data_IF_215015937370
#
_entry.id   IF_215015937370
#
_cell.length_a   1.000
_cell.length_b   1.000
_cell.length_c   1.000
_cell.angle_alpha   90.00
_cell.angle_beta   90.00
_cell.angle_gamma   90.00
#
_symmetry.space_group_name_H-M   'P 1'
#
loop_
_entity.id
_entity.type
_entity.pdbx_description
1 polymer ?
#
# COMPACT_ATOMS: atom_id res chain seq x y z
N UNK A 1 -30.68 29.05 -53.15
CA UNK A 1 -30.47 28.15 -52.33
C UNK A 1 -29.51 28.90 -50.98
N UNK A 2 -30.75 28.75 -50.07
CA UNK A 2 -30.32 29.52 -48.46
C UNK A 2 -29.61 28.76 -47.30
N UNK A 3 -29.42 29.27 -46.77
CA UNK A 3 -29.16 28.60 -45.25
C UNK A 3 -27.41 27.57 -44.77
N UNK A 4 -27.01 28.74 -45.36
CA UNK A 4 -25.47 28.12 -44.77
C UNK A 4 -25.61 28.41 -43.04
N UNK A 5 -25.74 27.56 -42.09
CA UNK A 5 -25.22 27.12 -40.76
C UNK A 5 -25.17 27.99 -40.16
N UNK A 6 -26.45 28.63 -39.56
CA UNK A 6 -25.68 29.36 -38.14
C UNK A 6 -25.97 28.96 -36.80
N UNK A 7 -24.78 28.77 -36.28
CA UNK A 7 -24.24 28.39 -35.08
C UNK A 7 -24.53 28.85 -34.42
N UNK A 8 -25.44 28.43 -33.34
CA UNK A 8 -25.47 29.19 -31.60
C UNK A 8 -24.70 29.69 -31.08
N UNK A 9 -24.05 30.67 -30.39
CA UNK A 9 -23.26 31.51 -29.90
C UNK A 9 -22.72 30.66 -28.43
N UNK A 10 -23.42 29.85 -27.85
CA UNK A 10 -22.84 28.81 -27.38
C UNK A 10 -21.63 27.48 -27.88
N UNK A 11 -22.12 27.11 -28.92
CA UNK A 11 -21.61 26.57 -30.30
C UNK A 11 -19.94 27.31 -31.08
N UNK A 12 -20.42 28.43 -30.95
CA UNK A 12 -18.98 29.22 -31.59
C UNK A 12 -17.75 29.19 -30.57
N UNK A 13 -18.33 29.35 -29.31
CA UNK A 13 -17.25 29.63 -28.09
C UNK A 13 -16.87 28.33 -28.05
N UNK A 14 -17.16 26.95 -28.07
CA UNK A 14 -17.01 25.81 -28.50
C UNK A 14 -16.11 25.38 -29.50
N UNK A 15 -15.96 25.99 -30.28
CA UNK A 15 -15.10 25.93 -31.38
C UNK A 15 -13.99 26.54 -31.80
N UNK A 16 -14.44 28.22 -30.87
CA UNK A 16 -13.27 29.06 -30.61
C UNK A 16 -12.58 28.34 -29.17
N UNK A 17 -12.68 27.60 -28.69
CA UNK A 17 -11.87 26.87 -27.51
C UNK A 17 -10.89 25.54 -28.11
N UNK A 18 -11.66 24.95 -29.25
CA UNK A 18 -11.00 23.75 -29.13
C UNK A 18 -9.95 24.58 -30.48
N UNK A 19 -10.31 25.03 -31.28
CA UNK A 19 -9.07 25.77 -32.47
C UNK A 19 -8.09 26.44 -31.79
N UNK A 20 -8.38 26.84 -29.99
CA UNK A 20 -7.20 27.31 -29.55
C UNK A 20 -6.37 26.44 -29.15
N UNK A 21 -7.28 24.98 -28.34
CA UNK A 21 -6.75 24.03 -28.15
C UNK A 21 -5.24 23.36 -29.00
N UNK A 22 -5.86 23.36 -30.04
CA UNK A 22 -4.84 23.15 -31.67
C UNK A 22 -4.06 24.08 -31.74
N UNK A 23 -4.32 25.25 -31.82
CA UNK A 23 -3.41 26.23 -31.90
C UNK A 23 -2.45 26.09 -31.33
N UNK A 24 -2.53 25.72 -29.30
CA UNK A 24 -1.59 25.51 -28.55
C UNK A 24 -1.08 24.23 -28.93
N UNK A 25 -1.49 23.15 -29.26
CA UNK A 25 -0.78 21.92 -29.33
C UNK A 25 0.08 21.96 -30.59
N UNK A 26 -0.25 22.95 -31.43
CA UNK A 26 0.67 22.65 -32.87
C UNK A 26 2.10 24.03 -32.58
N UNK A 27 1.84 24.83 -31.31
CA UNK A 27 2.51 25.86 -30.90
C UNK A 27 4.00 25.02 -30.00
N UNK A 28 3.72 24.08 -29.36
CA UNK A 28 3.90 23.25 -28.39
C UNK A 28 4.71 22.05 -29.19
N UNK A 29 4.35 21.61 -30.08
CA UNK A 29 5.21 20.45 -30.89
C UNK A 29 6.02 21.62 -31.95
N UNK A 30 6.02 22.66 -32.47
CA UNK A 30 7.09 23.70 -33.04
C UNK A 30 8.12 23.91 -31.74
N UNK A 31 7.46 24.39 -31.09
CA UNK A 31 8.59 24.60 -29.83
C UNK A 31 9.47 23.33 -29.44
N UNK A 32 8.67 22.16 -29.10
CA UNK A 32 9.67 20.74 -29.04
C UNK A 32 10.45 20.56 -29.83
N UNK A 33 10.18 20.49 -31.24
CA UNK A 33 10.52 20.65 -32.33
C UNK A 33 12.10 20.81 -32.49
N UNK A 34 11.50 22.90 -32.09
CA UNK A 34 12.74 23.51 -32.12
C UNK A 34 13.48 23.88 -31.11
N UNK A 35 13.16 23.28 -29.90
CA UNK A 35 13.87 22.65 -29.02
C UNK A 35 14.97 21.30 -29.08
N UNK A 36 14.28 20.48 -29.53
CA UNK A 36 15.43 19.84 -30.28
C UNK A 36 16.25 19.74 -31.37
N UNK A 37 15.62 20.94 -31.90
CA UNK A 37 16.74 20.92 -32.96
C UNK A 37 18.01 22.19 -32.42
N UNK A 38 17.88 22.96 -31.33
CA UNK A 38 18.92 24.10 -30.67
C UNK A 38 19.57 22.65 -29.81
N UNK A 39 19.54 21.41 -29.12
CA UNK A 39 19.77 20.70 -28.52
C UNK A 39 20.74 19.84 -29.77
N UNK A 40 19.94 19.45 -30.72
CA UNK A 40 21.48 18.74 -32.11
C UNK A 40 22.64 19.71 -32.54
N UNK A 41 21.81 21.20 -32.86
CA UNK A 41 23.12 22.22 -32.99
C UNK A 41 23.28 22.72 -31.98
N UNK A 42 23.42 22.68 -30.87
CA UNK A 42 24.28 22.29 -29.72
C UNK A 42 25.65 22.07 -29.94
N UNK A 43 24.98 20.23 -29.73
CA UNK A 43 25.84 19.23 -30.08
C UNK A 43 26.94 19.05 -31.10
N UNK A 44 26.34 19.49 -32.33
CA UNK A 44 27.04 19.59 -33.54
C UNK A 44 27.98 20.56 -33.93
N UNK A 45 27.39 21.83 -33.26
CA UNK A 45 28.29 23.02 -33.13
C UNK A 45 29.32 23.02 -31.86
N UNK A 46 29.40 22.35 -30.96
CA UNK A 46 30.05 22.00 -30.26
C UNK A 46 30.97 20.96 -30.71
N UNK A 47 31.00 19.99 -31.24
CA UNK A 47 31.68 18.96 -31.74
C UNK A 47 32.37 19.93 -32.90
N UNK A 48 31.92 20.63 -33.92
CA UNK A 48 32.45 21.04 -35.17
C UNK A 48 34.03 22.31 -34.43
N UNK A 49 33.40 23.26 -33.62
CA UNK A 49 34.27 24.34 -33.04
C UNK A 49 35.23 23.87 -32.08
N UNK A 50 35.06 23.01 -31.53
CA UNK A 50 36.23 22.27 -30.78
C UNK A 50 36.94 21.41 -30.96
N UNK A 51 36.68 20.89 -32.40
CA UNK A 51 37.50 19.96 -33.28
C UNK A 51 39.03 20.86 -34.00
N UNK A 52 38.48 22.12 -34.68
CA UNK A 52 39.34 22.84 -34.89
C UNK A 52 39.98 23.93 -34.17
N UNK A 53 39.25 24.26 -32.90
CA UNK A 53 40.15 24.92 -31.61
C UNK A 53 41.05 24.20 -31.12
N UNK A 54 40.80 23.04 -31.12
CA UNK A 54 41.51 21.66 -30.48
C UNK A 54 42.76 21.63 -31.24
N UNK A 55 42.56 21.47 -32.68
CA UNK A 55 43.24 21.00 -33.66
C UNK A 55 44.37 22.18 -33.50
N UNK A 56 43.96 23.22 -33.95
CA UNK A 56 44.92 24.20 -33.55
C UNK A 56 46.20 24.70 -32.22
N UNK A 57 45.20 24.91 -31.43
CA UNK A 57 45.62 24.29 -29.93
C UNK A 57 46.70 22.90 -29.44
N UNK A 58 46.27 22.01 -30.46
CA UNK A 58 47.35 20.58 -30.13
C UNK A 58 48.60 20.80 -31.00
N UNK A 59 48.54 21.42 -32.15
CA UNK A 59 49.19 22.07 -33.01
C UNK A 59 50.33 23.04 -32.45
N UNK A 60 49.97 24.04 -31.82
CA UNK A 60 50.31 25.02 -31.17
C UNK A 60 50.88 24.50 -30.23
N UNK A 61 50.14 23.86 -29.17
CA UNK A 61 51.26 22.76 -28.19
C UNK A 61 52.16 21.67 -28.32
N UNK A 62 52.03 21.40 -29.39
CA UNK A 62 53.12 20.48 -30.25
C UNK A 62 54.72 20.75 -30.49
N UNK A 63 54.41 22.19 -30.81
CA UNK A 63 55.51 22.94 -30.78
C UNK A 63 56.09 23.42 -29.53
N UNK A 64 55.36 23.75 -28.49
CA UNK A 64 55.85 24.39 -27.12
C UNK A 64 56.02 22.54 -26.58
N UNK A 65 56.88 21.71 -26.34
CA UNK A 65 56.97 20.51 -25.17
C UNK A 65 57.32 21.14 -24.03
N UNK A 66 56.93 21.50 -22.86
CA UNK A 66 57.44 21.96 -21.36
C UNK A 66 58.63 20.90 -21.53
N UNK A 67 59.52 21.46 -21.58
CA UNK A 67 61.10 20.20 -21.46
C UNK A 67 60.66 20.45 -19.64
N UNK A 68 60.30 19.10 -19.46
CA UNK A 68 60.19 18.33 -18.00
C UNK A 68 61.43 17.92 -17.93
N UNK A 69 62.25 18.95 -17.18
CA UNK A 69 63.34 18.77 -16.57
C UNK A 69 63.19 16.94 -16.18
N UNK A 70 63.50 15.98 -16.72
CA UNK A 70 64.13 14.41 -16.19
C UNK A 70 65.01 14.99 -14.65
N UNK A 71 64.31 14.73 -13.68
CA UNK A 71 64.59 14.68 -12.22
C UNK A 71 64.69 13.03 -12.08
N UNK A 72 65.58 12.58 -12.50
CA UNK A 72 65.77 10.85 -11.85
C UNK A 72 65.36 10.68 -10.73
N UNK A 73 63.71 11.25 -10.27
CA UNK A 73 63.18 10.65 -9.05
C UNK A 73 63.21 8.92 -9.23
N UNK A 74 64.28 8.06 -8.79
CA UNK A 74 63.90 6.83 -8.77
C UNK A 74 62.96 6.71 -8.05
N UNK A 75 62.03 5.57 -8.80
CA UNK A 75 60.90 5.42 -8.37
C UNK A 75 61.12 4.25 -7.31
N UNK A 76 61.26 4.25 -5.91
CA UNK A 76 61.20 3.50 -4.85
C UNK A 76 59.84 2.58 -4.43
N UNK A 77 60.00 1.45 -4.98
CA UNK A 77 59.46 0.19 -5.59
C UNK A 77 59.71 -0.12 -4.26
N UNK A 78 59.10 -0.48 -2.96
CA UNK A 78 58.81 -1.34 -1.74
C UNK A 78 57.68 -1.50 -0.93
N UNK A 79 56.60 -2.16 -1.51
CA UNK A 79 55.24 -1.73 -1.53
C UNK A 79 55.05 -2.67 -0.12
N UNK A 80 54.11 -1.98 0.88
CA UNK A 80 54.07 -2.51 2.06
C UNK A 80 52.77 -1.68 2.64
N UNK A 81 51.78 -3.17 3.02
CA UNK A 81 50.65 -2.95 3.49
C UNK A 81 49.96 -1.21 4.60
N UNK A 82 48.87 -1.27 3.40
CA UNK A 82 48.86 0.38 4.04
C UNK A 82 47.14 0.85 3.79
N UNK A 83 46.74 1.34 4.65
CA UNK A 83 44.91 1.84 4.81
C UNK A 83 45.55 3.11 3.54
N UNK A 84 44.75 3.62 2.53
CA UNK A 84 44.31 4.60 1.54
C UNK A 84 44.10 6.01 2.35
N UNK A 85 42.87 5.59 3.64
CA UNK A 85 42.55 6.98 4.54
C UNK A 85 43.28 7.27 5.62
N UNK A 86 44.79 6.41 5.38
CA UNK A 86 45.40 6.60 6.96
C UNK A 86 46.91 7.30 6.42
N UNK A 87 47.28 6.59 5.30
CA UNK A 87 48.62 5.95 5.15
C UNK A 87 49.19 7.75 4.22
N UNK A 88 50.92 7.48 5.01
CA UNK A 88 51.56 8.84 4.64
C UNK A 88 52.06 9.08 3.36
N UNK A 89 52.35 10.28 2.90
CA UNK A 89 53.27 10.73 1.79
C UNK A 89 54.60 9.24 1.27
N UNK A 90 55.45 8.81 2.62
CA UNK A 90 56.76 8.09 2.01
C UNK A 90 56.06 6.92 1.56
N UNK A 91 54.93 6.15 2.19
CA UNK A 91 54.25 4.79 2.02
C UNK A 91 53.37 4.88 1.03
N UNK A 92 52.98 6.05 0.29
CA UNK A 92 52.47 5.99 -1.33
C UNK A 92 53.86 6.42 -2.27
N UNK A 93 54.79 7.19 -1.87
CA UNK A 93 56.29 6.81 -2.99
C UNK A 93 56.47 5.03 -2.93
N UNK A 94 56.36 4.72 -1.86
CA UNK A 94 56.99 3.67 -1.99
C UNK A 94 56.04 2.60 -2.44
N UNK A 95 54.94 2.64 -2.67
CA UNK A 95 53.84 2.10 -3.62
C UNK A 95 54.16 2.41 -5.40
N UNK A 96 55.42 3.17 -5.55
CA UNK A 96 55.58 3.47 -7.17
C UNK A 96 55.00 4.63 -7.82
N UNK A 97 54.15 5.54 -6.63
CA UNK A 97 53.73 6.79 -7.11
C UNK A 97 54.71 7.63 -7.23
N UNK A 98 54.54 8.89 -8.41
CA UNK A 98 55.51 10.04 -8.57
C UNK A 98 54.65 11.07 -7.19
N UNK A 99 55.99 11.83 -6.94
CA UNK A 99 55.29 12.82 -5.97
C UNK A 99 54.17 13.85 -6.29
N UNK A 100 54.19 13.80 -7.48
CA UNK A 100 53.11 14.79 -8.03
C UNK A 100 51.81 13.96 -7.65
N UNK A 101 51.66 12.42 -8.21
CA UNK A 101 50.43 11.86 -7.51
C UNK A 101 49.80 11.53 -6.34
N UNK A 102 51.07 11.31 -5.39
CA UNK A 102 51.60 11.82 -3.85
C UNK A 102 50.57 13.37 -3.75
N UNK A 103 51.06 13.77 -3.85
CA UNK A 103 50.38 15.59 -3.66
C UNK A 103 49.12 15.37 -3.98
N UNK A 104 48.78 15.28 -5.12
CA UNK A 104 46.60 15.00 -5.49
C UNK A 104 46.08 13.93 -4.42
N UNK A 105 46.80 12.66 -4.47
CA UNK A 105 46.17 12.26 -3.64
C UNK A 105 45.82 12.17 -2.45
N UNK A 106 46.77 12.98 -1.20
CA UNK A 106 46.90 13.85 -0.53
C UNK A 106 45.51 15.15 -0.30
N UNK A 107 45.39 15.91 -1.83
CA UNK A 107 44.63 16.56 -1.78
C UNK A 107 43.31 16.10 -1.82
N UNK A 108 43.15 15.00 -2.08
CA UNK A 108 41.66 14.36 -2.64
C UNK A 108 41.33 14.02 -1.46
N UNK A 109 42.72 13.33 -0.53
CA UNK A 109 41.95 13.28 1.16
C UNK A 109 41.48 13.90 1.93
N UNK A 110 42.70 14.75 1.71
CA UNK A 110 41.81 16.58 2.34
C UNK A 110 41.24 17.15 2.51
N UNK A 111 40.63 16.86 1.24
CA UNK A 111 39.53 17.63 0.45
C UNK A 111 37.99 16.70 1.47
N UNK A 112 38.25 15.51 2.19
CA UNK A 112 37.32 14.23 2.57
C UNK A 112 36.43 13.28 1.26
N UNK A 113 37.46 13.11 0.84
CA UNK A 113 37.39 11.86 0.05
C UNK A 113 37.86 10.50 1.23
N UNK A 114 36.77 9.52 1.29
CA UNK A 114 37.32 8.21 1.75
C UNK A 114 37.10 7.43 0.65
N UNK A 115 38.10 6.37 1.11
CA UNK A 115 38.24 5.39 -0.05
C UNK A 115 37.86 3.63 0.74
N UNK A 116 36.97 3.35 -0.05
CA UNK A 116 36.41 1.49 0.79
C UNK A 116 36.06 0.53 -0.15
N UNK A 117 37.03 0.73 -1.27
CA UNK A 117 37.70 -0.15 -2.14
C UNK A 117 38.30 0.16 -3.74
N UNK A 118 38.33 -0.56 -4.55
CA UNK A 118 39.08 -0.50 -6.16
C UNK A 118 38.70 1.09 -6.97
N UNK A 119 37.38 0.89 -6.66
CA UNK A 119 36.74 1.92 -7.64
C UNK A 119 36.60 3.62 -6.92
N UNK A 120 36.87 3.58 -5.43
CA UNK A 120 37.34 4.66 -4.98
C UNK A 120 38.66 5.10 -5.57
N UNK A 121 39.75 4.47 -5.65
CA UNK A 121 40.95 4.63 -5.69
C UNK A 121 41.21 5.20 -7.37
N UNK A 122 40.15 4.55 -8.19
CA UNK A 122 39.93 5.13 -9.77
C UNK A 122 39.17 6.46 -9.64
N UNK A 123 38.78 6.73 -8.55
CA UNK A 123 38.45 8.12 -8.61
C UNK A 123 39.79 9.20 -8.33
N UNK A 124 40.33 8.84 -8.03
CA UNK A 124 42.03 9.69 -7.89
C UNK A 124 42.02 10.03 -9.34
N UNK A 125 42.21 11.20 -10.12
CA UNK A 125 42.44 11.43 -11.69
C UNK A 125 43.72 10.90 -11.74
N UNK A 126 44.84 11.59 -10.85
CA UNK A 126 46.18 11.17 -11.25
C UNK A 126 46.68 9.54 -10.95
N UNK A 127 45.97 8.60 -10.52
CA UNK A 127 46.12 7.50 -10.78
C UNK A 127 45.84 6.45 -12.14
N UNK A 128 46.30 5.57 -12.58
CA UNK A 128 45.70 5.17 -14.06
C UNK A 128 45.39 3.80 -13.08
N UNK A 129 44.88 3.37 -14.05
CA UNK A 129 44.56 2.13 -13.93
C UNK A 129 45.25 0.76 -13.11
N UNK A 130 46.74 0.69 -13.97
CA UNK A 130 47.92 0.09 -13.72
C UNK A 130 48.38 0.18 -12.03
N UNK A 131 48.40 1.56 -11.77
CA UNK A 131 48.48 2.11 -10.49
C UNK A 131 47.66 1.71 -9.32
N UNK A 132 46.51 1.77 -9.99
CA UNK A 132 45.52 1.16 -8.29
C UNK A 132 45.57 -0.40 -8.49
N UNK A 133 45.55 -1.19 -9.42
CA UNK A 133 46.07 -3.21 -10.08
C UNK A 133 47.26 -2.83 -8.72
N UNK A 134 48.18 -2.25 -8.93
CA UNK A 134 50.01 -2.53 -8.31
C UNK A 134 49.21 -2.21 -6.77
N UNK A 135 48.48 -1.41 -6.67
CA UNK A 135 48.11 -0.91 -5.16
C UNK A 135 47.40 -2.00 -4.24
N UNK A 136 46.64 -2.22 -5.19
CA UNK A 136 45.25 -3.74 -4.31
C UNK A 136 45.71 -4.32 -3.71
N UNK A 137 46.50 -4.91 -4.02
CA UNK A 137 46.83 -6.35 -3.27
C UNK A 137 47.68 -5.94 -1.35
N UNK A 138 47.90 -4.72 -1.37
CA UNK A 138 47.89 -4.43 -0.45
C UNK A 138 47.52 -3.56 0.58
N UNK A 139 46.37 -3.07 -0.57
CA UNK A 139 45.58 -1.96 0.34
C UNK A 139 44.37 -2.42 1.27
N UNK A 140 44.25 -1.86 2.30
CA UNK A 140 43.04 -2.29 3.23
C UNK A 140 42.16 -1.12 3.39
N UNK A 141 41.08 -1.36 3.20
CA UNK A 141 39.90 -0.73 3.31
C UNK A 141 38.86 -0.73 4.45
N UNK A 142 38.85 0.54 5.15
CA UNK A 142 37.64 0.38 6.81
C UNK A 142 36.49 -0.18 5.53
N UNK A 143 35.44 -1.13 6.33
CA UNK A 143 33.83 -1.01 6.02
C UNK A 143 33.72 0.52 6.45
N UNK A 144 32.89 -0.02 5.00
CA UNK A 144 31.89 1.21 4.60
C UNK A 144 30.69 1.23 5.86
N UNK A 145 30.36 1.99 6.88
CA UNK A 145 29.16 1.96 7.84
C UNK A 145 28.29 2.60 7.13
N UNK A 146 28.13 3.16 6.35
CA UNK A 146 27.49 3.84 5.07
C UNK A 146 26.29 2.20 4.65
N UNK A 147 27.14 1.93 4.16
CA UNK A 147 26.55 0.36 3.63
C UNK A 147 26.27 -0.52 4.36
N UNK A 148 26.74 -0.77 5.55
CA UNK A 148 25.82 -1.81 6.74
C UNK A 148 24.66 -1.29 7.03
N UNK A 149 24.50 0.19 7.74
CA UNK A 149 23.27 0.72 7.66
C UNK A 149 22.10 0.74 6.46
N UNK A 150 22.69 0.94 5.67
CA UNK A 150 21.96 0.74 4.28
C UNK A 150 20.73 -0.66 4.30
N UNK A 151 22.14 -1.60 4.15
CA UNK A 151 21.39 -3.06 4.32
C UNK A 151 20.56 -3.22 5.53
N UNK A 152 21.20 -3.00 6.65
CA UNK A 152 19.83 -2.76 7.78
C UNK A 152 18.91 -2.03 8.00
N UNK A 153 19.12 -1.51 7.30
CA UNK A 153 17.29 -0.69 7.22
C UNK A 153 16.52 -1.70 6.42
N UNK A 154 17.27 -2.01 5.41
CA UNK A 154 16.38 -2.90 4.04
C UNK A 154 15.63 -3.82 4.66
N UNK A 155 16.95 -4.61 5.28
CA UNK A 155 16.23 -5.87 6.42
C UNK A 155 14.98 -5.54 6.93
N UNK A 156 15.65 -4.38 7.74
CA UNK A 156 14.27 -3.95 8.69
C UNK A 156 13.13 -3.53 8.11
N UNK A 157 13.07 -3.18 7.11
CA UNK A 157 11.78 -2.75 6.06
C UNK A 157 10.86 -4.35 5.58
N UNK A 158 11.72 -5.05 5.59
CA UNK A 158 11.87 -6.64 4.32
C UNK A 158 10.86 -7.15 6.05
N UNK A 159 11.38 -7.37 7.20
CA UNK A 159 10.63 -7.93 8.48
C UNK A 159 9.57 -6.78 8.35
N UNK A 160 9.08 -5.74 8.42
CA UNK A 160 8.48 -5.37 8.94
C UNK A 160 7.05 -5.50 7.87
N UNK A 161 7.37 -5.26 6.32
CA UNK A 161 6.43 -5.48 5.13
C UNK A 161 5.51 -7.11 5.58
N UNK A 162 6.75 -8.45 5.82
CA UNK A 162 6.36 -9.43 6.41
C UNK A 162 5.06 -9.60 7.30
N UNK A 163 5.99 -8.71 8.13
CA UNK A 163 4.51 -9.11 9.69
C UNK A 163 3.17 -8.60 8.85
N UNK A 164 3.73 -7.42 8.30
CA UNK A 164 2.35 -6.51 8.38
C UNK A 164 1.80 -7.48 7.13
N UNK A 165 2.27 -7.88 6.15
CA UNK A 165 1.41 -9.25 5.37
C UNK A 165 0.81 -10.56 6.03
N UNK A 166 1.53 -10.80 6.82
CA UNK A 166 0.96 -11.80 7.81
C UNK A 166 -0.40 -11.66 8.69
N UNK A 167 0.09 -10.39 9.18
CA UNK A 167 -1.47 -9.84 10.21
C UNK A 167 -2.82 -9.74 9.28
N UNK A 168 -2.01 -9.15 8.06
CA UNK A 168 -3.27 -9.11 6.93
C UNK A 168 -3.70 -10.53 6.53
N UNK A 169 -3.31 -10.93 6.23
CA UNK A 169 -3.71 -12.86 5.89
C UNK A 169 -4.33 -13.55 7.30
N UNK A 170 -4.57 -12.70 8.73
CA UNK A 170 -5.57 -13.02 9.51
C UNK A 170 -6.73 -12.57 9.40
N UNK A 171 -7.14 -11.43 8.50
CA UNK A 171 -8.16 -10.85 8.53
C UNK A 171 -8.94 -11.61 7.36
N UNK A 172 -10.72 -12.37 7.44
CA UNK A 172 -11.44 -13.10 6.75
C UNK A 172 -11.51 -12.15 5.32
N UNK A 173 -11.01 -12.58 4.09
CA UNK A 173 -11.50 -12.23 3.14
C UNK A 173 -13.09 -11.81 2.70
N UNK A 174 -13.32 -10.48 2.65
CA UNK A 174 -14.65 -10.49 2.64
C UNK A 174 -15.58 -11.04 1.31
N UNK A 175 -17.00 -11.27 1.67
CA UNK A 175 -17.52 -11.62 0.43
C UNK A 175 -18.01 -10.64 -0.94
N UNK A 176 -17.46 -11.55 -2.07
CA UNK A 176 -17.65 -10.65 -3.30
C UNK A 176 -19.21 -10.66 -3.90
N UNK A 177 -19.41 -9.54 -4.77
CA UNK A 177 -20.85 -9.72 -5.51
C UNK A 177 -21.42 -10.37 -5.59
N UNK A 178 -22.52 -10.97 -5.29
CA UNK A 178 -22.91 -12.35 -5.32
C UNK A 178 -22.60 -13.28 -4.46
N UNK A 179 -21.61 -13.69 -3.80
CA UNK A 179 -21.71 -14.31 -3.30
C UNK A 179 -22.47 -14.25 -1.67
N UNK A 180 -23.07 -15.60 -1.33
CA UNK A 180 -24.23 -15.50 -0.03
C UNK A 180 -23.62 -16.42 0.59
N UNK A 181 -23.90 -16.33 2.18
CA UNK A 181 -23.82 -16.91 3.01
C UNK A 181 -25.37 -17.79 3.37
N UNK A 182 -25.33 -19.25 3.96
CA UNK A 182 -26.76 -19.54 4.43
C UNK A 182 -27.01 -19.08 6.09
N UNK A 183 -27.70 -18.32 6.33
CA UNK A 183 -28.13 -17.75 7.73
C UNK A 183 -28.08 -18.88 8.56
N UNK A 184 -29.02 -20.32 8.22
CA UNK A 184 -29.46 -21.26 9.14
C UNK A 184 -27.94 -22.22 9.59
N UNK A 185 -27.35 -22.06 9.05
CA UNK A 185 -25.71 -23.07 9.01
C UNK A 185 -24.40 -22.10 9.77
N UNK A 186 -24.54 -20.42 9.27
CA UNK A 186 -23.76 -19.45 9.23
C UNK A 186 -23.20 -19.90 10.56
N UNK A 187 -22.02 -19.98 11.11
CA UNK A 187 -21.31 -19.43 12.20
C UNK A 187 -20.36 -18.05 12.32
N UNK A 188 -19.63 -18.16 13.27
CA UNK A 188 -19.22 -16.76 13.26
C UNK A 188 -18.21 -16.26 12.27
N UNK A 189 -17.06 -17.22 11.63
CA UNK A 189 -16.36 -17.23 10.51
C UNK A 189 -16.96 -16.73 9.80
N UNK A 190 -17.89 -17.30 9.07
CA UNK A 190 -18.59 -16.91 7.78
C UNK A 190 -19.25 -16.09 7.68
N UNK A 191 -19.98 -15.33 8.86
CA UNK A 191 -20.75 -13.78 9.37
C UNK A 191 -19.54 -13.18 9.37
N UNK A 192 -18.36 -13.55 9.64
CA UNK A 192 -16.88 -12.03 9.20
C UNK A 192 -16.65 -12.26 8.12
N UNK A 193 -17.10 -12.72 7.21
CA UNK A 193 -16.96 -12.63 5.63
C UNK A 193 -17.97 -11.52 5.11
N UNK A 194 -18.94 -11.37 5.54
CA UNK A 194 -19.81 -10.24 5.18
C UNK A 194 -19.32 -8.77 5.34
N UNK A 195 -19.25 -8.10 4.30
CA UNK A 195 -18.82 -6.39 4.55
C UNK A 195 -20.06 -5.76 5.72
N UNK A 196 -19.19 -5.07 6.57
CA UNK A 196 -19.71 -4.65 7.41
C UNK A 196 -19.58 -5.23 9.02
N UNK A 197 -19.98 -6.60 8.99
CA UNK A 197 -20.19 -7.25 9.84
C UNK A 197 -18.57 -7.61 10.68
N UNK A 198 -17.94 -8.03 11.67
CA UNK A 198 -16.99 -7.84 12.25
C UNK A 198 -17.08 -9.03 13.26
N UNK A 199 -16.52 -9.39 13.75
CA UNK A 199 -16.34 -10.65 15.38
C UNK A 199 -17.38 -9.47 15.86
N UNK A 200 -18.14 -8.89 16.52
CA UNK A 200 -18.77 -8.17 17.55
C UNK A 200 -20.46 -8.27 16.74
N UNK A 201 -20.44 -8.01 15.41
CA UNK A 201 -21.81 -8.45 14.88
C UNK A 201 -22.12 -9.36 14.65
N UNK A 202 -21.08 -10.64 14.17
CA UNK A 202 -21.29 -11.91 14.28
C UNK A 202 -21.82 -12.45 15.43
N UNK A 203 -20.96 -12.10 16.46
CA UNK A 203 -22.16 -13.01 17.57
C UNK A 203 -23.25 -12.23 17.88
N UNK A 204 -23.34 -10.95 17.99
CA UNK A 204 -24.22 -10.18 17.88
C UNK A 204 -25.72 -11.13 17.20
N UNK A 205 -25.72 -11.42 15.89
CA UNK A 205 -26.57 -12.27 14.89
C UNK A 205 -26.97 -13.42 15.36
N UNK A 206 -25.69 -14.06 15.83
CA UNK A 206 -25.67 -15.74 16.11
C UNK A 206 -27.03 -15.80 17.54
N UNK A 207 -26.49 -14.52 18.72
CA UNK A 207 -26.98 -14.44 19.95
C UNK A 207 -28.77 -13.99 20.14
N UNK A 208 -28.93 -12.90 18.62
CA UNK A 208 -30.21 -12.31 18.09
C UNK A 208 -31.17 -14.05 17.91
N UNK A 209 -30.11 -14.48 16.59
CA UNK A 209 -30.97 -15.94 15.87
C UNK A 209 -31.30 -17.12 17.31
N UNK A 210 -30.06 -17.76 18.43
CA UNK A 210 -30.28 -18.05 19.59
C UNK A 210 -31.71 -18.28 20.25
N UNK A 211 -31.79 -16.82 20.36
CA UNK A 211 -32.87 -16.22 21.47
C UNK A 211 -34.23 -16.58 20.59
N UNK A 212 -34.47 -16.00 18.98
CA UNK A 212 -35.47 -16.16 18.41
C UNK A 212 -35.48 -17.74 18.39
N UNK A 213 -34.66 -18.64 18.38
CA UNK A 213 -35.30 -20.10 18.28
C UNK A 213 -34.87 -20.47 16.40
N UNK A 214 -34.25 -19.66 15.86
CA UNK A 214 -33.83 -19.74 14.41
C UNK A 214 -33.96 -18.24 13.78
N UNK A 215 -33.47 -18.34 12.38
CA UNK A 215 -34.32 -17.02 11.57
C UNK A 215 -35.09 -17.70 10.66
N UNK A 216 -36.41 -17.45 10.22
CA UNK A 216 -37.38 -17.42 9.49
C UNK A 216 -37.45 -16.98 8.35
N UNK A 217 -37.08 -15.26 8.20
CA UNK A 217 -36.99 -14.69 7.27
C UNK A 217 -35.63 -13.74 7.62
N UNK A 218 -34.73 -13.34 6.46
CA UNK A 218 -33.49 -12.61 6.60
C UNK A 218 -33.87 -11.25 6.91
N UNK A 219 -34.95 -10.55 6.72
CA UNK A 219 -35.47 -9.23 7.21
C UNK A 219 -35.21 -9.42 8.39
N UNK A 220 -35.65 -10.52 9.33
CA UNK A 220 -34.93 -10.14 11.03
C UNK A 220 -33.39 -9.85 11.09
N UNK A 221 -32.95 -9.66 10.28
CA UNK A 221 -31.20 -9.26 10.29
C UNK A 221 -31.84 -7.74 10.73
N UNK A 222 -32.59 -6.80 9.94
CA UNK A 222 -32.93 -5.62 10.04
C UNK A 222 -33.25 -4.88 11.40
N UNK A 223 -34.00 -6.13 12.52
CA UNK A 223 -34.06 -5.89 13.59
C UNK A 223 -32.76 -5.55 14.61
N UNK A 224 -31.88 -5.95 14.57
CA UNK A 224 -30.42 -6.14 15.22
C UNK A 224 -29.97 -4.70 14.55
N UNK A 225 -30.13 -3.49 15.79
CA UNK A 225 -29.27 -2.03 15.57
C UNK A 225 -28.17 -2.53 15.29
N UNK A 226 -27.72 -1.94 13.95
CA UNK A 226 -26.04 -1.06 13.84
C UNK A 226 -25.37 -2.18 13.08
N UNK A 227 -26.50 -3.28 12.25
CA UNK A 227 -26.21 -4.18 11.20
C UNK A 227 -26.51 -2.55 9.76
N UNK A 228 -25.34 -3.32 8.31
CA UNK A 228 -25.49 -2.81 7.69
C UNK A 228 -27.02 -2.77 7.10
N UNK A 229 -27.44 -1.53 6.26
CA UNK A 229 -28.49 -1.80 5.76
C UNK A 229 -28.98 -2.69 4.31
N UNK A 230 -27.88 -2.90 3.42
CA UNK A 230 -27.69 -3.94 2.30
C UNK A 230 -27.34 -5.56 3.02
N UNK A 231 -27.16 -5.83 4.35
CA UNK A 231 -27.16 -7.05 4.67
C UNK A 231 -27.69 -8.36 4.35
N UNK A 232 -28.91 -8.36 3.74
CA UNK A 232 -29.36 -8.78 3.17
C UNK A 232 -29.37 -9.62 1.86
N UNK A 233 -28.49 -9.13 0.84
CA UNK A 233 -27.83 -9.35 -0.31
C UNK A 233 -26.80 -9.93 -0.06
N UNK A 234 -26.38 -10.41 0.93
CA UNK A 234 -25.12 -11.05 1.46
C UNK A 234 -25.26 -12.71 2.11
N UNK A 235 -26.91 -12.67 1.84
CA UNK A 235 -27.38 -13.79 3.23
C UNK A 235 -28.21 -14.43 2.26
N UNK A 236 -28.67 -15.61 2.54
CA UNK A 236 -29.80 -16.44 2.23
C UNK A 236 -30.58 -17.12 3.20
N UNK A 237 -31.45 -17.62 2.94
CA UNK A 237 -32.30 -19.07 4.59
C UNK A 237 -32.53 -20.05 3.28
N UNK A 238 -31.52 -21.15 3.32
CA UNK A 238 -32.15 -22.19 2.79
C UNK A 238 -33.25 -23.17 3.62
N UNK A 239 -32.49 -23.64 4.90
CA UNK A 239 -33.55 -24.02 5.85
C UNK A 239 -33.86 -23.60 7.10
N UNK A 240 -35.00 -23.01 7.43
CA UNK A 240 -35.19 -22.34 8.41
C UNK A 240 -35.59 -23.26 9.71
N UNK A 241 -34.95 -24.37 9.99
CA UNK A 241 -34.81 -24.81 11.83
C UNK A 241 -35.07 -23.76 12.86
N UNK A 242 -35.92 -24.22 13.19
CA UNK A 242 -36.67 -23.27 14.46
C UNK A 242 -37.03 -23.94 15.44
N UNK A 243 -36.45 -23.62 16.41
CA UNK A 243 -36.52 -24.19 18.12
C UNK A 243 -37.87 -23.42 18.75
N UNK A 244 -39.30 -24.06 18.48
CA UNK A 244 -40.27 -23.82 19.22
C UNK A 244 -39.89 -23.67 20.87
N UNK A 245 -40.46 -22.44 20.89
CA UNK A 245 -40.76 -22.51 22.42
C UNK A 245 -42.33 -22.34 23.45
N UNK A 246 -42.10 -23.49 24.11
CA UNK A 246 -43.42 -23.92 24.61
C UNK A 246 -44.13 -22.72 25.63
N UNK A 247 -45.08 -22.46 25.28
CA UNK A 247 -45.62 -21.13 25.92
C UNK A 247 -46.15 -21.64 27.35
N UNK A 248 -46.56 -23.04 27.28
CA UNK A 248 -47.47 -23.52 28.31
C UNK A 248 -46.62 -23.93 29.73
N UNK A 249 -45.28 -24.16 29.26
CA UNK A 249 -44.43 -25.30 30.34
C UNK A 249 -43.59 -24.13 30.33
N UNK A 250 -42.70 -23.27 29.52
CA UNK A 250 -41.91 -22.14 29.80
C UNK A 250 -41.96 -21.33 31.16
N UNK A 251 -41.03 -21.26 31.99
CA UNK A 251 -40.74 -19.88 32.65
C UNK A 251 -41.22 -18.86 32.56
N UNK A 252 -40.89 -17.45 33.46
CA UNK A 252 -41.63 -16.37 33.18
C UNK A 252 -39.78 -15.58 32.63
N UNK A 253 -38.60 -16.31 32.84
CA UNK A 253 -37.69 -15.54 32.51
C UNK A 253 -36.78 -16.47 31.33
N UNK A 254 -37.46 -17.43 30.64
CA UNK A 254 -37.48 -18.26 29.29
C UNK A 254 -38.52 -17.39 28.80
N UNK A 255 -39.35 -17.13 28.82
CA UNK A 255 -40.41 -16.38 28.06
C UNK A 255 -39.78 -14.55 27.52
N UNK A 256 -39.31 -14.18 28.88
CA UNK A 256 -38.65 -12.83 29.07
C UNK A 256 -37.53 -12.98 27.87
N UNK A 257 -37.09 -13.88 27.57
CA UNK A 257 -35.60 -13.46 26.94
C UNK A 257 -35.60 -13.49 25.36
N UNK A 258 -36.58 -14.13 24.89
CA UNK A 258 -37.52 -13.91 23.88
C UNK A 258 -37.62 -12.42 23.11
N UNK A 259 -36.86 -12.32 21.84
CA UNK A 259 -37.15 -11.06 21.47
C UNK A 259 -38.20 -10.52 21.21
N UNK A 260 -39.18 -11.20 20.68
CA UNK A 260 -40.73 -10.25 20.49
C UNK A 260 -41.70 -10.34 21.88
N UNK A 261 -41.09 -10.79 23.24
CA UNK A 261 -42.25 -10.88 24.04
C UNK A 261 -41.34 -10.02 25.17
N UNK A 262 -42.23 -8.64 25.79
CA UNK A 262 -41.88 -7.73 26.58
C UNK A 262 -42.70 -8.47 27.85
N UNK A 263 -42.09 -7.69 28.80
CA UNK A 263 -42.26 -7.98 30.67
C UNK A 263 -44.22 -8.02 29.74
N UNK A 264 -44.67 -6.94 29.93
CA UNK A 264 -46.82 -6.60 29.77
C UNK A 264 -47.16 -8.51 29.06
N UNK A 265 -46.51 -8.92 27.93
CA UNK A 265 -46.93 -10.04 27.38
C UNK A 265 -46.62 -11.37 27.84
N UNK A 266 -45.58 -11.02 28.70
CA UNK A 266 -45.07 -12.30 29.32
C UNK A 266 -45.99 -12.47 30.67
N UNK A 267 -46.37 -10.94 31.28
CA UNK A 267 -47.53 -11.16 32.20
C UNK A 267 -48.80 -11.35 32.35
N UNK A 268 -49.18 -11.14 30.48
CA UNK A 268 -50.58 -11.57 30.53
C UNK A 268 -50.64 -13.17 29.77
N UNK A 269 -49.75 -13.49 29.55
CA UNK A 269 -49.69 -14.89 29.67
C UNK A 269 -49.70 -15.98 30.60
N UNK A 270 -48.82 -15.24 31.71
CA UNK A 270 -49.42 -16.03 32.89
C UNK A 270 -49.99 -15.71 33.35
N UNK A 271 -50.63 -14.84 33.73
CA UNK A 271 -52.13 -14.44 34.14
C UNK A 271 -53.09 -15.11 33.57
N UNK A 272 -53.60 -15.30 31.99
CA UNK A 272 -54.10 -16.62 31.44
C UNK A 272 -53.86 -17.82 31.91
N UNK A 273 -52.25 -18.29 31.63
CA UNK A 273 -52.39 -19.58 32.14
C UNK A 273 -53.19 -19.88 33.96
N UNK A 274 -53.11 -19.06 35.04
CA UNK A 274 -53.13 -19.48 36.15
C UNK A 274 -55.15 -19.02 35.81
N UNK A 275 -55.47 -18.13 35.17
CA UNK A 275 -56.94 -17.91 35.27
C UNK A 275 -57.61 -19.10 34.18
N UNK A 276 -57.48 -19.35 32.90
CA UNK A 276 -58.66 -20.29 32.66
C UNK A 276 -57.61 -21.75 32.17
N UNK A 277 -56.45 -21.51 32.68
CA UNK A 277 -55.22 -23.19 31.98
C UNK A 277 -54.80 -22.46 30.81
N UNK A 278 -53.89 -23.84 30.34
CA UNK A 278 -53.13 -23.71 28.90
C UNK A 278 -53.89 -23.46 27.84
N UNK A 279 -52.93 -22.11 27.12
CA UNK A 279 -53.21 -22.10 26.04
C UNK A 279 -53.14 -22.56 24.77
N UNK A 280 -53.88 -22.79 24.27
CA UNK A 280 -54.09 -23.88 22.70
C UNK A 280 -53.85 -22.89 21.22
N UNK A 281 -53.87 -21.77 21.59
CA UNK A 281 -54.06 -20.63 20.58
C UNK A 281 -53.59 -19.40 20.91
N UNK A 282 -52.47 -18.51 20.04
CA UNK A 282 -52.08 -17.02 20.56
C UNK A 282 -53.37 -16.12 20.33
N UNK A 283 -54.54 -16.42 19.83
CA UNK A 283 -55.46 -15.44 19.79
C UNK A 283 -56.13 -15.67 20.75
N UNK A 284 -56.30 -16.33 21.72
CA UNK A 284 -56.74 -16.68 23.08
C UNK A 284 -56.20 -14.99 24.11
N UNK A 285 -55.17 -14.63 23.55
CA UNK A 285 -54.38 -13.38 24.37
C UNK A 285 -54.88 -12.03 23.38
N UNK A 286 -55.79 -12.20 22.20
CA UNK A 286 -56.04 -11.28 21.45
C UNK A 286 -57.38 -10.28 22.29
N UNK A 287 -57.69 -10.91 23.38
CA UNK A 287 -58.48 -10.05 24.19
C UNK A 287 -57.31 -8.96 25.26
N UNK A 288 -56.29 -9.04 25.29
CA UNK A 288 -55.36 -8.39 26.65
C UNK A 288 -54.58 -7.00 25.57
N UNK A 289 -54.89 -5.94 26.17
CA UNK A 289 -54.23 -5.00 25.33
C UNK A 289 -52.74 -4.59 25.75
N UNK A 290 -52.04 -5.58 25.98
CA UNK A 290 -50.67 -6.13 25.94
C UNK A 290 -50.08 -6.58 24.54
N UNK A 291 -51.04 -7.20 23.28
CA UNK A 291 -50.66 -7.76 22.24
C UNK A 291 -51.08 -7.06 20.99
N UNK A 292 -50.73 -6.77 20.06
CA UNK A 292 -50.74 -6.24 18.45
C UNK A 292 -50.64 -7.62 17.96
N UNK A 293 -51.70 -6.96 16.54
CA UNK A 293 -51.49 -8.22 15.38
C UNK A 293 -50.20 -8.33 14.80
N UNK A 294 -49.55 -7.49 15.01
CA UNK A 294 -48.32 -7.62 14.49
C UNK A 294 -47.25 -8.49 15.29
N UNK A 295 -47.57 -8.19 16.57
CA UNK A 295 -47.08 -9.21 17.83
C UNK A 295 -47.34 -10.69 17.37
N UNK A 296 -48.35 -10.71 17.37
CA UNK A 296 -49.08 -12.37 16.87
C UNK A 296 -48.54 -12.90 15.74
N UNK A 297 -48.59 -12.18 14.48
CA UNK A 297 -47.76 -12.96 13.36
C UNK A 297 -46.43 -12.73 13.62
N UNK A 298 -45.55 -11.97 14.03
CA UNK A 298 -43.65 -12.67 14.65
C UNK A 298 -43.85 -13.42 15.48
N UNK A 299 -44.77 -13.98 16.01
CA UNK A 299 -43.83 -14.74 17.56
C UNK A 299 -44.96 -16.02 16.96
N UNK A 300 -46.14 -16.17 15.85
CA UNK A 300 -46.98 -17.53 15.75
C UNK A 300 -45.36 -18.48 15.14
N UNK A 301 -44.86 -18.01 14.41
CA UNK A 301 -43.59 -19.39 13.54
C UNK A 301 -42.51 -19.84 14.97
N UNK A 302 -42.52 -18.72 16.07
CA UNK A 302 -41.63 -19.31 17.35
C UNK A 302 -42.54 -20.04 18.41
N UNK A 303 -43.35 -20.15 18.53
CA UNK A 303 -44.61 -20.83 19.77
C UNK A 303 -45.30 -21.97 19.57
N UNK A 304 -45.09 -22.64 20.61
CA UNK A 304 -45.33 -24.13 20.70
C UNK A 304 -46.67 -24.35 22.09
N UNK A 305 -47.78 -25.16 21.74
CA UNK A 305 -48.45 -25.38 22.84
C UNK A 305 -48.17 -26.62 23.49
N UNK A 306 -47.82 -27.36 23.15
CA UNK A 306 -47.18 -29.14 23.39
C UNK A 306 -45.76 -29.10 24.04
#
# INVERSE_FOLDING_TARGET
MKNMFYFSRRERLSLCMLALVIVVALTGLWIYESCLADADREEENIEADTSEEVRLFMAEVSEQKPRYKQNDDSLIYAPVPFDPNTCDSSVLLRMGLRKWQVRTFLKYRSAGARFYGRDDLLRVYSLSKEDVERMMPYAHFPVDERVLRKAEQEENKRIRDSLFNAMVATFPQKLKEGEMIDLSEADTSQLKKIPGVGSYYAGKILRYGERLGGFVSVSQLKEIEGLPEDIEKWVRLSTSRIRKLNINKADFKTLMRHPYLNYEQVKAIFNHRNQYGDLKSLRQLSTEDAFSVKDFERLEPYIAFE
#
